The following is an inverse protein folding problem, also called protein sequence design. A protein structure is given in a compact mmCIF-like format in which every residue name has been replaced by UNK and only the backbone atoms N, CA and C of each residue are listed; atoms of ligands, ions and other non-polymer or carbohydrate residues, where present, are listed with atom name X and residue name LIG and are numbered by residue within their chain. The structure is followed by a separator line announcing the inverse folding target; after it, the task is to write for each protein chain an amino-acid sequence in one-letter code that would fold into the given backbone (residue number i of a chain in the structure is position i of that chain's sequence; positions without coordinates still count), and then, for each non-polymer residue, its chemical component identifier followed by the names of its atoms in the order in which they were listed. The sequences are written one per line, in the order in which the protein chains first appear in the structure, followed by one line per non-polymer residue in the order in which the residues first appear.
data_IF_506629281209
#
_entry.id   IF_506629281209
#
_cell.length_a   1.000
_cell.length_b   1.000
_cell.length_c   1.000
_cell.angle_alpha   90.00
_cell.angle_beta   90.00
_cell.angle_gamma   90.00
#
_symmetry.space_group_name_H-M   'P 1'
#
loop_
_entity.id
_entity.type
_entity.pdbx_description
1 polymer ?
#
# COMPACT_ATOMS: atom_id res chain seq x y z
N UNK A 1 -2.40 3.21 3.28
CA UNK A 1 -1.30 3.08 4.85
C UNK A 1 -1.82 1.74 5.36
N UNK A 2 -0.62 1.21 6.35
CA UNK A 2 -1.23 -0.17 6.88
C UNK A 2 -0.94 0.83 8.39
N UNK A 3 -1.32 0.28 9.57
CA UNK A 3 -0.88 1.11 10.96
C UNK A 3 0.50 0.13 11.13
N UNK A 4 0.93 -1.29 10.69
CA UNK A 4 2.33 -1.78 11.06
C UNK A 4 3.27 -1.03 10.34
N UNK A 5 2.84 -0.29 9.21
CA UNK A 5 3.98 0.73 8.17
C UNK A 5 4.88 1.96 9.16
N UNK A 6 2.82 2.67 9.58
CA UNK A 6 3.45 3.75 10.20
C UNK A 6 3.90 3.98 11.81
N UNK A 7 3.78 2.22 11.94
CA UNK A 7 4.94 2.30 13.10
C UNK A 7 5.86 1.84 13.26
N UNK A 8 6.27 1.44 11.78
CA UNK A 8 8.08 1.17 11.49
C UNK A 8 8.04 2.28 11.12
N UNK A 9 7.99 3.26 10.47
CA UNK A 9 8.28 4.43 10.37
C UNK A 9 8.48 5.58 11.52
N UNK A 10 7.69 5.39 12.16
CA UNK A 10 7.62 6.47 13.34
C UNK A 10 9.08 5.75 14.44
N UNK A 11 9.74 4.62 14.38
CA UNK A 11 10.37 3.95 15.24
C UNK A 11 11.81 4.26 14.77
N UNK A 12 12.01 3.94 12.95
CA UNK A 12 12.87 4.70 11.79
C UNK A 12 13.27 6.12 12.50
N UNK A 13 12.47 6.60 12.21
CA UNK A 13 11.83 8.20 12.47
C UNK A 13 11.80 8.79 14.33
N UNK A 14 12.37 8.75 15.16
CA UNK A 14 11.91 8.65 16.63
C UNK A 14 12.35 9.96 16.90
N UNK A 15 13.18 10.71 16.46
CA UNK A 15 13.72 12.03 16.85
C UNK A 15 12.55 12.34 15.88
N UNK A 16 11.30 12.50 15.09
CA UNK A 16 11.02 13.10 13.95
C UNK A 16 9.28 13.00 14.52
N UNK A 17 8.56 13.98 14.20
CA UNK A 17 6.87 13.96 15.04
C UNK A 17 5.96 13.42 13.49
N UNK A 18 5.46 12.11 13.50
CA UNK A 18 4.65 12.32 12.02
C UNK A 18 3.37 11.98 12.81
N UNK A 19 2.20 13.18 12.25
CA UNK A 19 0.97 13.21 12.52
C UNK A 19 0.00 12.47 11.35
N UNK A 20 -0.91 11.86 11.75
CA UNK A 20 -1.71 11.22 10.52
C UNK A 20 -2.85 10.88 11.14
N UNK A 21 -3.94 12.34 10.93
CA UNK A 21 -4.80 11.86 11.01
C UNK A 21 -6.33 12.86 10.17
N UNK A 22 -7.39 13.29 10.83
CA UNK A 22 -8.06 14.44 9.76
C UNK A 22 -7.64 14.95 9.10
N UNK A 23 -7.71 15.71 7.93
CA UNK A 23 -7.04 16.21 6.91
C UNK A 23 -7.42 17.93 7.63
N UNK A 24 -9.31 18.02 7.47
CA UNK A 24 -9.65 19.07 7.97
C UNK A 24 -8.84 19.78 9.31
N UNK A 25 -8.81 19.02 10.82
CA UNK A 25 -8.17 19.21 11.64
C UNK A 25 -6.60 19.76 11.47
N UNK A 26 -5.67 19.08 10.68
CA UNK A 26 -4.19 19.22 10.53
C UNK A 26 -4.19 20.46 9.76
N UNK A 27 -5.18 20.77 8.84
CA UNK A 27 -5.37 22.11 7.77
C UNK A 27 -5.73 23.28 8.81
N UNK A 28 -6.66 23.42 9.91
CA UNK A 28 -7.14 23.84 10.76
C UNK A 28 -6.12 24.64 11.76
N UNK A 29 -5.17 23.28 11.84
CA UNK A 29 -4.21 23.68 13.06
C UNK A 29 -2.77 24.55 12.37
N UNK A 30 -2.75 24.16 11.22
CA UNK A 30 -1.37 24.97 10.41
C UNK A 30 -2.40 26.68 9.93
N UNK A 31 -3.49 26.77 9.96
CA UNK A 31 -4.37 28.16 9.60
C UNK A 31 -4.50 27.92 8.06
N UNK A 32 -6.57 28.53 7.98
CA UNK A 32 -6.77 28.42 6.79
C UNK A 32 -6.09 29.22 6.20
N UNK A 33 -5.96 30.59 6.63
CA UNK A 33 -5.35 31.79 5.98
C UNK A 33 -4.40 32.46 6.71
N UNK A 34 -3.65 33.38 6.40
CA UNK A 34 -2.80 34.41 6.38
C UNK A 34 -3.23 34.86 8.52
N UNK A 35 -4.52 35.10 8.70
CA UNK A 35 -5.07 35.74 9.81
C UNK A 35 -4.88 34.25 11.15
N UNK A 36 -5.40 33.49 10.03
CA UNK A 36 -5.46 32.07 11.81
C UNK A 36 -4.35 31.81 11.55
N UNK A 37 -3.01 31.45 10.57
CA UNK A 37 -1.93 30.92 10.96
C UNK A 37 -0.80 30.85 12.15
N UNK A 38 -0.44 29.72 12.59
CA UNK A 38 0.31 30.03 13.81
C UNK A 38 1.58 30.25 13.35
N UNK A 39 2.23 30.15 12.05
CA UNK A 39 3.66 30.85 11.73
C UNK A 39 3.74 31.12 10.51
N UNK A 40 4.40 32.47 9.78
CA UNK A 40 3.81 32.82 8.40
C UNK A 40 3.86 31.88 7.18
N UNK A 41 3.06 31.77 6.46
CA UNK A 41 3.22 31.18 5.42
C UNK A 41 2.55 29.43 5.56
N UNK A 42 2.76 29.18 7.07
CA UNK A 42 1.89 27.95 6.97
C UNK A 42 0.45 27.41 6.49
N UNK A 43 -0.23 29.04 6.29
CA UNK A 43 -1.66 28.77 5.35
C UNK A 43 -1.39 28.04 4.20
N UNK A 44 -0.18 28.03 3.86
CA UNK A 44 0.41 27.76 1.89
C UNK A 44 0.56 26.10 1.92
N UNK A 45 0.70 25.70 3.20
CA UNK A 45 0.77 23.76 3.16
C UNK A 45 -0.80 23.36 2.97
N UNK A 46 -1.96 23.80 3.69
CA UNK A 46 -2.90 23.48 3.92
C UNK A 46 -3.84 23.21 2.28
N UNK A 47 -3.97 23.51 1.39
CA UNK A 47 -3.50 22.81 -0.03
C UNK A 47 -3.21 21.67 -0.32
N UNK A 48 -2.18 21.60 0.38
CA UNK A 48 -1.35 19.86 -0.16
C UNK A 48 -2.17 19.02 0.72
N UNK A 49 -3.20 19.17 2.05
CA UNK A 49 -3.74 18.30 2.38
C UNK A 49 -4.91 17.87 2.31
N UNK A 50 -5.36 17.12 1.53
CA UNK A 50 -5.99 16.55 0.99
C UNK A 50 -5.98 14.99 0.18
N UNK A 51 -6.95 14.16 0.82
CA UNK A 51 -7.15 13.10 0.79
C UNK A 51 -6.18 12.05 2.24
N UNK A 52 -5.08 11.26 1.62
CA UNK A 52 -4.64 10.26 2.40
C UNK A 52 -2.84 10.91 2.77
N UNK A 53 -3.50 11.89 3.57
CA UNK A 53 -2.16 12.48 3.47
C UNK A 53 -1.50 12.88 5.34
N UNK A 54 -0.28 12.89 5.51
CA UNK A 54 0.06 12.97 6.95
C UNK A 54 1.29 14.78 6.99
N UNK A 55 1.19 15.39 8.59
CA UNK A 55 2.42 15.92 8.42
C UNK A 55 3.76 15.31 9.04
N UNK A 56 4.79 15.49 9.08
CA UNK A 56 5.89 15.30 9.53
C UNK A 56 7.05 16.48 9.81
N UNK A 57 6.97 16.36 11.09
CA UNK A 57 7.86 17.76 12.13
C UNK A 57 9.29 16.70 12.12
N UNK A 58 10.17 17.60 11.18
CA UNK A 58 11.95 17.29 11.69
C UNK A 58 12.83 18.28 11.61
N UNK A 59 13.59 17.84 12.55
CA UNK A 59 15.04 18.83 11.93
C UNK A 59 16.13 18.19 11.25
N UNK A 60 16.30 17.37 10.67
CA UNK A 60 16.57 16.74 9.69
C UNK A 60 16.42 17.65 8.16
N UNK A 61 18.02 17.81 7.30
CA UNK A 61 17.89 18.54 5.97
C UNK A 61 16.83 17.60 5.09
N UNK A 62 16.06 18.47 4.33
CA UNK A 62 15.11 17.84 3.20
C UNK A 62 15.53 16.92 2.70
N UNK A 63 16.62 16.95 2.42
CA UNK A 63 17.14 16.41 0.87
C UNK A 63 17.68 14.42 2.22
N UNK A 64 17.63 14.56 3.05
CA UNK A 64 17.87 13.52 4.23
C UNK A 64 16.48 12.76 4.36
N UNK A 65 15.67 13.21 4.17
CA UNK A 65 13.95 13.12 4.42
C UNK A 65 13.68 12.10 3.00
N UNK A 66 13.71 13.05 1.94
CA UNK A 66 13.33 13.10 0.71
C UNK A 66 14.56 11.51 -0.04
N UNK A 67 15.62 11.49 0.38
CA UNK A 67 15.67 9.57 0.15
C UNK A 67 15.29 9.01 1.21
N UNK A 68 15.29 8.81 2.48
CA UNK A 68 14.73 7.92 3.15
C UNK A 68 13.28 7.23 2.79
N UNK A 69 12.55 8.38 1.97
CA UNK A 69 11.03 7.70 1.56
C UNK A 69 11.50 7.41 0.11
N UNK A 70 12.06 7.98 -0.61
CA UNK A 70 12.10 7.03 -1.53
C UNK A 70 12.50 5.72 -1.73
N UNK A 71 13.97 5.36 -0.47
CA UNK A 71 14.24 4.09 -0.46
C UNK A 71 13.29 2.82 0.20
N UNK A 72 12.29 4.00 1.02
CA UNK A 72 11.26 2.92 1.59
C UNK A 72 10.13 2.65 0.80
N UNK A 73 10.27 1.70 0.19
CA UNK A 73 9.11 0.33 -0.51
C UNK A 73 8.96 -0.72 0.12
N UNK A 74 7.84 -0.71 0.53
CA UNK A 74 7.01 -2.06 1.28
C UNK A 74 6.20 -2.98 0.53
N UNK A 75 6.28 -4.04 -0.54
CA UNK A 75 5.52 -5.08 -0.56
C UNK A 75 4.24 -5.38 0.15
N UNK A 76 3.53 -4.99 -0.31
CA UNK A 76 1.97 -5.20 0.34
C UNK A 76 0.91 -6.00 -0.53
N UNK A 77 -0.54 -6.36 0.11
CA UNK A 77 -1.21 -7.37 -0.87
C UNK A 77 -2.31 -5.72 -1.06
N UNK A 78 -2.83 -6.13 -2.23
CA UNK A 78 -3.50 -5.36 -2.51
C UNK A 78 -5.02 -5.35 -2.13
N UNK A 79 -5.87 -3.82 -2.16
CA UNK A 79 -6.64 -3.55 -1.24
C UNK A 79 -7.86 -3.75 -2.53
N UNK A 80 -8.88 -3.86 -2.12
CA UNK A 80 -10.59 -3.40 -3.20
C UNK A 80 -10.63 -2.72 -3.49
N UNK A 81 -10.76 -2.15 -5.05
CA UNK A 81 -10.48 -0.42 -5.72
C UNK A 81 -9.25 -0.39 -5.95
N UNK A 82 -8.19 -1.30 -6.05
CA UNK A 82 -7.05 -0.89 -6.62
C UNK A 82 -7.07 -1.22 -8.21
N UNK A 83 -5.99 -1.15 -9.20
CA UNK A 83 -5.86 -1.84 -10.17
C UNK A 83 -5.26 -2.79 -10.10
N UNK A 84 -5.29 -4.34 -10.41
CA UNK A 84 -4.16 -5.32 -10.89
C UNK A 84 -2.99 -4.53 -11.29
N UNK A 85 -1.57 -5.18 -10.81
CA UNK A 85 -0.55 -4.73 -11.53
C UNK A 85 -0.09 -5.74 -12.35
N UNK A 86 -1.07 -7.12 -12.28
CA UNK A 86 -0.47 -7.93 -13.21
C UNK A 86 -1.78 -9.22 -13.38
N UNK A 87 -1.47 -9.75 -14.21
CA UNK A 87 -2.03 -10.94 -14.31
C UNK A 87 -2.02 -12.04 -13.24
N UNK A 88 -3.13 -12.85 -12.52
CA UNK A 88 -2.86 -13.60 -11.81
C UNK A 88 -4.00 -14.85 -11.80
N UNK A 89 -3.01 -16.53 -12.55
CA UNK A 89 -4.30 -17.06 -13.10
C UNK A 89 -3.48 -18.47 -12.08
N UNK A 90 -4.70 -18.69 -11.31
CA UNK A 90 -4.43 -20.31 -10.35
C UNK A 90 -4.00 -21.95 -11.45
N UNK A 91 -2.97 -22.17 -11.92
CA UNK A 91 -3.10 -23.47 -13.07
C UNK A 91 -3.94 -25.31 -12.58
N UNK A 92 -4.08 -25.53 -13.62
CA UNK A 92 -5.09 -26.90 -13.93
C UNK A 92 -4.51 -27.85 -12.90
N UNK A 93 -4.95 -28.59 -12.23
CA UNK A 93 -4.32 -29.15 -11.27
C UNK A 93 -4.35 -29.14 -9.73
N UNK A 94 -3.07 -30.00 -9.30
CA UNK A 94 -3.15 -29.50 -7.72
C UNK A 94 -2.84 -28.05 -7.15
N UNK A 95 -3.84 -27.66 -6.83
CA UNK A 95 -3.47 -26.31 -5.95
C UNK A 95 -2.80 -26.20 -5.15
N UNK A 96 -1.43 -25.56 -5.22
CA UNK A 96 -0.75 -25.26 -3.92
C UNK A 96 -0.62 -23.75 -3.54
N UNK A 97 0.27 -23.31 -2.51
CA UNK A 97 0.19 -22.62 -1.13
C UNK A 97 0.72 -20.81 -2.59
N UNK A 98 1.18 -21.26 -3.33
CA UNK A 98 2.08 -20.16 -3.70
C UNK A 98 0.67 -19.81 -5.33
N UNK A 99 -0.11 -20.73 -5.24
CA UNK A 99 -1.08 -20.63 -6.77
C UNK A 99 -0.49 -20.77 -8.17
N UNK A 100 1.01 -21.26 -8.11
CA UNK A 100 1.51 -20.95 -9.37
C UNK A 100 2.68 -19.88 -9.52
N UNK A 101 3.05 -19.25 -8.61
CA UNK A 101 4.08 -17.92 -8.46
C UNK A 101 5.33 -19.20 -8.83
N UNK A 102 5.62 -19.42 -7.95
CA UNK A 102 6.74 -20.63 -8.33
C UNK A 102 6.37 -22.30 -8.55
N UNK A 103 7.79 -22.74 -9.12
CA UNK A 103 7.88 -23.91 -9.78
C UNK A 103 7.03 -25.34 -8.46
N UNK A 104 6.34 -26.13 -8.66
CA UNK A 104 5.28 -27.17 -7.71
C UNK A 104 6.30 -27.86 -7.16
N UNK A 105 7.79 -28.03 -7.59
CA UNK A 105 8.54 -28.87 -7.22
C UNK A 105 9.10 -28.14 -5.57
N UNK A 106 9.06 -26.59 -5.52
CA UNK A 106 9.43 -25.79 -4.33
C UNK A 106 8.58 -25.09 -3.84
N UNK A 107 6.93 -25.83 -3.95
CA UNK A 107 5.87 -25.34 -3.61
C UNK A 107 5.36 -26.46 -2.94
N UNK A 108 4.33 -25.86 -1.66
CA UNK A 108 3.34 -26.87 -1.05
C UNK A 108 2.34 -27.13 -1.21
N UNK A 109 1.60 -28.52 -1.52
CA UNK A 109 0.18 -28.07 -1.55
C UNK A 109 -0.58 -27.31 -0.78
N UNK A 110 -1.88 -26.69 -1.34
CA UNK A 110 -2.14 -25.99 -0.29
C UNK A 110 -3.29 -27.14 0.88
N UNK A 111 -3.56 -26.10 2.45
CA UNK A 111 -4.06 -26.95 3.22
C UNK A 111 -5.65 -27.32 3.04
N UNK A 112 -6.11 -28.40 2.82
CA UNK A 112 -7.09 -29.10 2.56
C UNK A 112 -8.44 -28.21 3.25
N UNK A 113 -7.69 -27.62 4.24
CA UNK A 113 -9.02 -27.24 5.12
C UNK A 113 -9.85 -25.83 4.36
N UNK A 114 -8.46 -24.94 4.05
CA UNK A 114 -8.51 -23.66 2.55
C UNK A 114 -9.97 -23.82 1.88
N UNK A 115 -9.99 -25.06 1.10
CA UNK A 115 -10.71 -25.43 0.20
C UNK A 115 -12.39 -24.73 0.26
N UNK A 116 -13.45 -24.99 1.30
CA UNK A 116 -14.35 -24.83 1.51
C UNK A 116 -14.40 -22.98 1.17
N UNK A 117 -13.27 -22.15 1.98
CA UNK A 117 -13.46 -20.89 1.54
C UNK A 117 -12.75 -20.76 0.13
N UNK A 118 -11.95 -21.67 -0.85
CA UNK A 118 -11.74 -21.43 -2.06
C UNK A 118 -13.50 -21.21 -2.87
N UNK A 119 -14.05 -22.32 -2.48
CA UNK A 119 -15.51 -22.38 -3.39
C UNK A 119 -16.31 -21.18 -2.96
N UNK A 120 -15.86 -20.84 -1.66
CA UNK A 120 -16.55 -19.41 -1.21
C UNK A 120 -16.25 -18.81 -1.74
N UNK A 121 -15.03 -18.23 -2.30
CA UNK A 121 -14.48 -17.71 -3.51
C UNK A 121 -14.84 -17.84 -4.47
N UNK A 122 -15.56 -18.69 -5.06
CA UNK A 122 -16.43 -18.83 -6.45
C UNK A 122 -14.86 -19.52 -7.01
N UNK A 123 -14.04 -20.07 -6.24
CA UNK A 123 -13.07 -21.05 -7.12
C UNK A 123 -13.55 -22.33 -7.35
N UNK A 124 -13.16 -22.86 -8.94
CA UNK A 124 -13.96 -24.49 -8.76
C UNK A 124 -13.25 -25.19 -8.18
N UNK A 125 -13.24 -25.82 -7.02
CA UNK A 125 -12.37 -26.68 -6.79
C UNK A 125 -13.00 -28.31 -6.19
N UNK A 126 -12.14 -29.22 -6.28
CA UNK A 126 -12.39 -30.10 -5.94
C UNK A 126 -11.79 -30.89 -4.86
N UNK A 127 -11.95 -32.19 -3.88
CA UNK A 127 -11.17 -32.67 -2.96
C UNK A 127 -10.45 -33.89 -3.99
N UNK A 128 -9.41 -33.82 -4.47
CA UNK A 128 -8.79 -35.51 -5.16
C UNK A 128 -7.91 -36.10 -3.95
N UNK A 129 -8.00 -37.53 -3.22
CA UNK A 129 -7.37 -37.92 -2.20
C UNK A 129 -6.60 -36.92 -1.52
N UNK A 130 -7.12 -35.99 -0.93
CA UNK A 130 -7.06 -35.18 0.22
C UNK A 130 -6.27 -33.86 -0.10
N UNK A 131 -6.25 -33.40 -1.41
CA UNK A 131 -5.26 -32.23 -2.37
C UNK A 131 -6.67 -32.00 -2.68
N UNK A 132 -6.84 -30.74 -2.70
CA UNK A 132 -7.00 -29.52 -3.72
C UNK A 132 -7.02 -29.64 -5.29
N UNK A 133 -7.78 -29.61 -5.72
CA UNK A 133 -7.62 -29.86 -7.26
C UNK A 133 -8.38 -28.53 -8.12
N UNK A 134 -7.79 -27.94 -9.00
CA UNK A 134 -8.79 -27.35 -10.28
C UNK A 134 -8.75 -28.65 -11.82
N UNK A 135 -10.18 -28.30 -12.20
CA UNK A 135 -10.41 -29.07 -13.57
C UNK A 135 -9.36 -27.94 -14.47
N UNK A 136 -10.30 -26.70 -15.01
CA UNK A 136 -9.30 -25.92 -15.37
C UNK A 136 -8.76 -24.55 -14.96
N UNK A 137 -7.88 -23.92 -15.46
CA UNK A 137 -6.93 -23.11 -15.00
C UNK A 137 -8.06 -21.89 -14.41
N UNK A 138 -7.82 -21.17 -13.61
CA UNK A 138 -9.17 -20.16 -12.77
C UNK A 138 -8.29 -18.54 -12.75
N UNK A 139 -8.50 -17.64 -13.48
CA UNK A 139 -7.90 -16.55 -13.43
C UNK A 139 -8.61 -15.49 -12.58
N UNK A 140 -8.31 -14.91 -11.14
CA UNK A 140 -8.12 -14.07 -10.38
C UNK A 140 -8.37 -12.77 -10.91
N UNK A 141 -7.51 -12.20 -11.44
CA UNK A 141 -7.30 -10.78 -12.27
C UNK A 141 -6.77 -11.28 -13.54
N UNK A 142 -7.12 -9.82 -14.42
CA UNK A 142 -6.36 -9.46 -15.42
C UNK A 142 -5.44 -7.76 -14.98
N UNK A 143 -4.12 -7.56 -15.41
CA UNK A 143 -3.85 -6.36 -15.60
C UNK A 143 -4.82 -5.46 -15.68
N UNK A 144 -4.57 -4.40 -15.43
CA UNK A 144 -5.59 -3.07 -15.38
C UNK A 144 -6.89 -3.11 -14.35
N UNK A 145 -7.14 -4.76 -14.21
CA UNK A 145 -8.73 -4.83 -13.68
C UNK A 145 -8.68 -4.01 -12.33
N UNK A 146 -9.82 -3.56 -11.88
CA UNK A 146 -10.16 -2.98 -10.65
C UNK A 146 -10.25 -3.84 -9.40
N UNK A 147 -9.60 -4.33 -8.74
CA UNK A 147 -9.70 -5.79 -8.04
C UNK A 147 -10.89 -5.82 -7.07
N UNK A 148 -11.79 -6.52 -6.98
CA UNK A 148 -12.96 -6.86 -6.12
C UNK A 148 -12.36 -7.44 -4.32
N UNK A 149 -13.18 -7.64 -3.63
CA UNK A 149 -12.84 -7.76 -2.33
C UNK A 149 -12.74 -9.64 -2.01
N UNK A 150 -13.06 -10.35 -3.14
CA UNK A 150 -13.00 -11.62 -3.54
C UNK A 150 -11.49 -11.82 -3.80
N UNK A 151 -11.13 -11.43 -4.95
CA UNK A 151 -9.57 -11.37 -5.55
C UNK A 151 -8.65 -10.88 -4.95
N UNK A 152 -8.76 -9.87 -4.35
CA UNK A 152 -7.96 -8.90 -3.18
C UNK A 152 -7.95 -10.47 -2.03
N UNK A 153 -8.94 -10.74 -1.70
CA UNK A 153 -8.78 -11.99 -0.15
C UNK A 153 -8.13 -13.26 -1.16
N UNK A 154 -8.60 -13.63 -2.65
CA UNK A 154 -7.34 -14.94 -3.21
C UNK A 154 -5.87 -14.45 -3.60
N UNK A 155 -5.65 -13.66 -3.98
CA UNK A 155 -4.26 -12.61 -3.77
C UNK A 155 -3.57 -13.34 -2.33
N UNK A 156 -4.03 -12.53 -1.63
CA UNK A 156 -3.74 -13.01 -0.06
C UNK A 156 -3.63 -14.11 0.35
N UNK A 157 -4.74 -14.85 0.39
CA UNK A 157 -4.56 -16.45 0.40
C UNK A 157 -3.25 -17.60 -0.31
N UNK A 158 -2.64 -16.78 -1.51
CA UNK A 158 -2.15 -17.12 -2.55
C UNK A 158 -1.12 -16.44 -2.30
N UNK A 159 -0.93 -15.98 -1.26
CA UNK A 159 0.66 -14.72 -0.76
C UNK A 159 1.15 -14.19 -2.00
N UNK A 160 0.19 -13.44 -3.04
CA UNK A 160 0.37 -12.35 -4.16
C UNK A 160 0.24 -11.34 -3.53
N UNK A 161 1.55 -10.29 -2.77
CA UNK A 161 1.59 -9.10 -2.88
C UNK A 161 1.61 -8.14 -3.93
N UNK A 162 0.78 -7.96 -4.62
CA UNK A 162 0.87 -6.94 -5.93
C UNK A 162 0.77 -5.40 -5.66
N UNK A 163 0.56 -4.71 -4.37
CA UNK A 163 0.50 -3.55 -4.35
C UNK A 163 2.45 -3.09 -3.48
N UNK A 164 2.57 -1.72 -3.92
CA UNK A 164 3.68 -1.34 -3.50
C UNK A 164 2.97 -0.42 -2.02
N UNK A 165 3.52 0.06 -1.09
CA UNK A 165 3.00 1.09 0.09
C UNK A 165 4.64 1.89 -0.53
N UNK A 166 4.47 2.63 -0.78
CA UNK A 166 5.64 4.26 -0.68
C UNK A 166 4.89 5.44 -0.40
N UNK A 167 6.05 6.10 0.80
CA UNK A 167 5.35 7.30 0.71
C UNK A 167 6.01 8.93 -0.15
N UNK A 168 5.05 9.39 -0.59
CA UNK A 168 5.51 10.40 -1.37
C UNK A 168 5.50 11.94 -0.63
N UNK A 169 6.58 12.26 -0.70
CA UNK A 169 6.49 14.07 0.05
C UNK A 169 6.18 15.25 -0.89
N UNK A 170 4.84 15.69 -0.63
CA UNK A 170 4.24 16.84 -1.86
C UNK A 170 4.78 18.30 -1.11
N UNK A 171 4.75 18.58 -0.24
CA UNK A 171 5.80 19.85 -0.16
C UNK A 171 6.28 20.20 1.35
N UNK A 172 7.21 20.93 1.86
CA UNK A 172 7.72 21.32 3.24
C UNK A 172 7.55 22.67 3.07
N UNK A 173 7.20 23.00 4.37
CA UNK A 173 7.58 24.65 5.16
C UNK A 173 8.64 24.63 5.74
N UNK A 174 9.76 25.25 5.88
CA UNK A 174 11.33 25.69 6.12
C UNK A 174 11.22 26.91 7.51
N UNK A 175 10.90 26.52 8.74
CA UNK A 175 11.57 27.76 9.30
C UNK A 175 12.32 28.69 9.49
N UNK A 176 13.51 28.33 8.43
CA UNK A 176 14.59 29.05 8.66
C UNK A 176 13.92 30.50 7.44
N UNK A 177 13.62 30.11 6.50
CA UNK A 177 13.17 30.66 5.39
C UNK A 177 11.45 31.65 5.66
N UNK A 178 10.78 30.51 6.35
CA UNK A 178 9.57 30.90 6.38
C UNK A 178 9.00 30.58 4.73
N UNK A 179 9.38 29.84 4.05
CA UNK A 179 8.78 29.66 2.95
C UNK A 179 8.74 28.02 2.59
N UNK A 180 7.27 27.87 1.36
CA UNK A 180 6.75 26.36 1.00
C UNK A 180 7.41 26.39 -0.06
N UNK A 181 8.04 25.01 -0.06
CA UNK A 181 9.14 24.36 -1.25
C UNK A 181 8.15 23.35 -1.52
N UNK A 182 7.89 23.33 -2.89
CA UNK A 182 6.94 21.61 -3.36
C UNK A 182 8.10 20.88 -3.88
N UNK A 183 8.11 19.58 -3.74
CA UNK A 183 8.50 18.58 -4.14
C UNK A 183 7.81 17.87 -5.38
N UNK A 184 8.19 18.47 -6.46
CA UNK A 184 8.38 17.33 -7.62
C UNK A 184 7.64 16.42 -7.59
N UNK A 185 7.08 15.58 -7.53
CA UNK A 185 6.50 14.05 -7.47
C UNK A 185 7.21 13.66 -9.21
N UNK A 186 8.28 13.11 -8.51
CA UNK A 186 9.32 11.95 -9.23
C UNK A 186 8.29 10.91 -9.59
N UNK A 187 7.88 10.82 -10.49
CA UNK A 187 6.96 9.34 -11.06
C UNK A 187 8.16 8.08 -10.80
N UNK A 188 7.99 7.73 -9.92
CA UNK A 188 8.61 6.45 -9.43
C UNK A 188 7.73 5.48 -10.43
N UNK A 189 8.65 5.51 -12.08
CA UNK A 189 7.97 4.94 -12.56
C UNK A 189 9.22 3.15 -12.82
N UNK A 190 8.69 2.57 -12.66
CA UNK A 190 8.74 1.28 -13.17
C UNK A 190 8.11 0.06 -12.50
#
# INVERSE_FOLDING_TARGET
MRNTYLKDVRNELSDCRLFFGKTKVMAKALGSDASSEYQPNTSLLSPHLVGNVGLLFTNREPSSIITFFQDLSKTDFARAGTEASRNFTIPAGIVYSMGGEIAAENDVPMAHSLEPELRRLNVPTTLTKGKITLENPYCVCNEGDVLDSRQTRLLKLFGVATADFSVQLLAYWSAANQEVTEIEATEMSE
#
